data_IF_180454164124
#
_entry.id   IF_180454164124
#
_cell.length_a   1.000
_cell.length_b   1.000
_cell.length_c   1.000
_cell.angle_alpha   90.00
_cell.angle_beta   90.00
_cell.angle_gamma   90.00
#
_symmetry.space_group_name_H-M   'P 1'
#
loop_
_entity.id
_entity.type
_entity.pdbx_description
1 polymer ?
#
# COMPACT_ATOMS: atom_id res chain seq x y z
N UNK A 1 -12.52 53.57 -14.74
CA UNK A 1 -11.30 52.97 -14.29
C UNK A 1 -11.53 51.64 -13.81
N UNK A 2 -11.60 49.97 -14.03
CA UNK A 2 -12.31 49.46 -13.34
C UNK A 2 -11.58 48.21 -14.12
N UNK A 3 -10.04 48.25 -13.69
CA UNK A 3 -8.71 46.84 -14.04
C UNK A 3 -9.54 45.43 -13.22
N UNK A 4 -10.34 45.09 -14.41
CA UNK A 4 -10.67 43.39 -14.54
C UNK A 4 -9.30 42.90 -13.52
N UNK A 5 -8.95 42.11 -12.21
CA UNK A 5 -8.57 41.00 -11.55
C UNK A 5 -8.60 39.65 -12.91
N UNK A 6 -7.69 39.16 -13.62
CA UNK A 6 -7.70 38.43 -13.74
C UNK A 6 -7.30 36.93 -13.24
N UNK A 7 -8.29 35.90 -13.04
CA UNK A 7 -7.88 35.28 -12.03
C UNK A 7 -7.08 34.50 -12.94
N UNK A 8 -5.77 34.81 -12.32
CA UNK A 8 -4.51 33.48 -12.66
C UNK A 8 -5.34 31.89 -12.42
N UNK A 9 -5.67 31.13 -12.88
CA UNK A 9 -5.96 30.20 -12.72
C UNK A 9 -4.63 29.33 -13.02
N UNK A 10 -3.32 29.23 -12.06
CA UNK A 10 -2.42 28.15 -12.13
C UNK A 10 -3.15 26.97 -11.95
N UNK A 11 -2.97 26.41 -13.45
CA UNK A 11 -3.47 25.25 -13.36
C UNK A 11 -1.74 24.39 -12.97
N UNK A 12 -1.84 24.20 -11.64
CA UNK A 12 -0.91 23.38 -11.05
C UNK A 12 -0.86 21.71 -11.71
N UNK A 13 -0.10 21.77 -13.01
CA UNK A 13 -0.15 20.35 -13.43
C UNK A 13 0.51 19.49 -12.19
N UNK A 14 -0.89 18.54 -11.78
CA UNK A 14 0.05 17.39 -9.99
C UNK A 14 0.80 16.38 -10.82
N UNK A 15 1.75 16.75 -10.29
CA UNK A 15 3.13 15.78 -10.07
C UNK A 15 2.50 14.59 -9.42
N UNK A 16 2.01 13.85 -9.93
CA UNK A 16 2.06 12.28 -9.27
C UNK A 16 3.34 11.58 -9.03
N UNK A 17 3.69 10.75 -7.66
CA UNK A 17 4.78 10.02 -7.54
C UNK A 17 4.76 9.02 -8.51
N UNK A 18 5.82 8.88 -9.17
CA UNK A 18 6.18 8.09 -10.52
C UNK A 18 6.03 6.52 -10.18
N UNK A 19 6.38 6.52 -8.27
CA UNK A 19 6.49 4.85 -7.53
C UNK A 19 6.21 5.09 -6.21
N UNK A 20 5.36 4.65 -5.66
CA UNK A 20 5.13 4.40 -4.22
C UNK A 20 5.39 2.88 -3.79
N UNK A 21 6.50 2.68 -3.39
CA UNK A 21 7.65 1.37 -2.85
C UNK A 21 7.11 1.09 -1.24
N UNK A 22 6.77 0.20 -0.95
CA UNK A 22 6.39 -0.60 0.19
C UNK A 22 7.42 -1.88 1.01
N UNK A 23 7.97 -1.33 1.80
CA UNK A 23 8.87 -2.06 2.19
C UNK A 23 8.76 -2.46 3.66
N UNK A 24 8.81 -3.67 3.75
CA UNK A 24 8.70 -4.53 4.77
C UNK A 24 10.26 -4.16 5.71
N UNK A 25 10.05 -3.96 7.23
CA UNK A 25 11.45 -4.20 8.37
C UNK A 25 12.13 -5.49 7.90
N UNK A 26 13.37 -5.37 8.09
CA UNK A 26 14.22 -6.55 8.11
C UNK A 26 14.00 -7.60 9.20
N UNK A 27 14.58 -8.95 9.83
CA UNK A 27 14.15 -9.45 10.32
C UNK A 27 14.90 -9.11 12.09
N UNK A 28 13.93 -8.63 12.37
CA UNK A 28 13.76 -8.76 14.16
C UNK A 28 14.10 -9.60 15.17
N UNK A 29 14.64 -9.11 16.38
CA UNK A 29 15.20 -10.36 17.17
C UNK A 29 12.97 -11.21 17.57
N UNK A 30 12.34 -10.38 17.54
CA UNK A 30 10.89 -10.74 18.08
C UNK A 30 10.52 -11.65 16.14
N UNK A 31 10.82 -11.63 15.07
CA UNK A 31 11.04 -12.24 13.74
C UNK A 31 11.68 -13.89 14.27
N UNK A 32 12.81 -14.05 15.03
CA UNK A 32 13.43 -14.81 15.29
C UNK A 32 13.40 -15.66 16.60
N UNK A 33 13.00 -14.64 17.68
CA UNK A 33 12.32 -15.22 18.51
C UNK A 33 10.79 -14.69 19.83
N UNK A 34 9.80 -15.75 19.12
CA UNK A 34 8.57 -14.62 19.60
C UNK A 34 9.03 -14.45 21.25
N UNK A 35 9.63 -14.93 22.26
CA UNK A 35 9.88 -14.43 24.00
C UNK A 35 10.49 -13.13 24.24
N UNK A 36 10.97 -12.60 22.64
CA UNK A 36 11.18 -11.42 22.75
C UNK A 36 10.08 -10.19 23.54
N UNK A 37 9.37 -10.78 22.50
CA UNK A 37 7.59 -9.76 23.23
C UNK A 37 7.31 -9.90 24.08
N UNK A 38 7.06 -11.12 25.30
CA UNK A 38 7.21 -11.07 26.44
C UNK A 38 7.88 -10.20 27.45
N UNK A 39 8.86 -9.38 26.98
CA UNK A 39 9.71 -8.60 28.15
C UNK A 39 10.44 -7.25 26.91
N UNK A 40 10.33 -7.19 26.07
CA UNK A 40 9.86 -5.76 25.08
C UNK A 40 9.23 -5.77 24.75
N UNK A 41 9.09 -4.15 25.21
CA UNK A 41 8.05 -3.45 24.28
C UNK A 41 7.35 -3.79 22.20
N UNK A 42 6.79 -3.82 21.94
CA UNK A 42 6.74 -4.42 20.40
C UNK A 42 7.74 -3.36 19.76
N UNK A 43 7.29 -1.89 19.37
CA UNK A 43 7.98 -0.75 19.16
C UNK A 43 9.72 -0.70 19.94
N UNK A 44 10.34 -1.31 20.33
CA UNK A 44 11.60 -1.31 20.48
C UNK A 44 12.32 -2.63 20.29
N UNK A 45 11.64 -3.78 19.64
CA UNK A 45 12.51 -4.61 18.96
C UNK A 45 12.97 -4.09 18.07
N UNK A 46 14.44 -4.57 18.59
CA UNK A 46 15.44 -4.62 17.28
C UNK A 46 15.38 -5.03 16.04
N UNK A 47 16.48 -4.77 15.14
CA UNK A 47 16.97 -5.56 14.35
C UNK A 47 17.97 -6.67 14.80
N UNK A 48 18.06 -8.00 13.77
CA UNK A 48 19.40 -8.78 14.18
C UNK A 48 20.33 -8.70 12.93
N UNK A 49 21.80 -8.41 13.22
CA UNK A 49 22.51 -8.56 11.75
C UNK A 49 22.07 -9.22 10.51
N UNK A 50 21.36 -10.11 10.47
CA UNK A 50 20.90 -10.47 9.30
C UNK A 50 20.14 -9.44 8.96
N UNK A 51 18.86 -9.17 9.52
CA UNK A 51 17.91 -7.90 9.69
C UNK A 51 18.86 -6.73 9.03
N UNK A 52 19.92 -6.41 9.45
CA UNK A 52 20.20 -5.02 8.78
C UNK A 52 21.24 -5.71 7.92
N UNK A 53 21.66 -6.83 6.99
CA UNK A 53 22.33 -7.07 5.99
C UNK A 53 21.16 -6.89 4.95
N UNK A 54 20.31 -7.60 5.30
CA UNK A 54 19.21 -7.69 4.61
C UNK A 54 18.43 -5.81 4.02
N UNK A 55 18.67 -5.30 4.79
CA UNK A 55 18.04 -3.48 4.60
C UNK A 55 19.12 -3.19 3.80
N UNK A 56 20.59 -3.49 3.62
CA UNK A 56 21.31 -3.27 3.11
C UNK A 56 21.56 -3.31 1.51
N UNK A 57 20.75 -4.92 1.16
CA UNK A 57 20.62 -5.28 0.00
C UNK A 57 19.56 -5.08 -0.36
N UNK A 58 18.29 -4.41 -0.01
CA UNK A 58 17.25 -4.26 -0.23
C UNK A 58 17.56 -2.36 -0.74
N UNK A 59 18.13 -1.94 -0.28
CA UNK A 59 18.83 -0.75 0.26
C UNK A 59 19.74 -0.45 -1.91
N UNK A 60 20.13 -1.47 -1.89
CA UNK A 60 20.37 -1.19 -3.29
C UNK A 60 19.88 -2.23 -4.33
N UNK A 61 18.73 -2.57 -4.61
CA UNK A 61 17.64 -3.09 -4.99
C UNK A 61 16.67 -2.32 -4.94
N UNK A 62 15.77 -1.39 -4.26
CA UNK A 62 15.25 -0.15 -4.63
C UNK A 62 16.26 1.00 -5.49
N UNK A 63 17.24 1.04 -5.34
CA UNK A 63 18.35 2.52 -5.95
C UNK A 63 18.26 1.76 -7.11
N UNK A 64 18.29 0.58 -7.67
CA UNK A 64 18.57 -0.04 -8.81
C UNK A 64 17.17 0.22 -9.57
N UNK A 65 15.86 -0.03 -9.08
CA UNK A 65 14.38 0.36 -9.55
C UNK A 65 14.09 1.82 -9.49
N UNK A 66 14.36 2.48 -8.37
CA UNK A 66 13.99 4.15 -9.11
C UNK A 66 14.92 4.69 -9.94
N UNK A 67 16.20 4.06 -10.14
CA UNK A 67 17.35 4.80 -10.86
C UNK A 67 17.19 4.44 -12.46
N UNK A 68 16.07 3.27 -12.65
CA UNK A 68 15.77 2.41 -13.93
C UNK A 68 17.19 1.95 -14.28
N UNK A 69 17.39 1.05 -13.60
CA UNK A 69 19.06 0.33 -13.62
C UNK A 69 19.99 1.71 -13.84
N UNK A 70 20.26 2.76 -13.42
CA UNK A 70 20.82 3.51 -13.63
C UNK A 70 20.54 4.77 -15.61
N UNK A 71 19.45 3.98 -16.10
CA UNK A 71 18.86 4.90 -16.86
C UNK A 71 18.69 6.52 -16.90
N UNK A 72 17.42 6.52 -15.59
CA UNK A 72 17.33 7.39 -14.94
C UNK A 72 18.31 8.21 -14.04
N UNK A 73 18.37 9.46 -14.01
CA UNK A 73 19.08 10.47 -13.65
C UNK A 73 18.71 11.54 -13.28
N UNK A 74 17.35 11.44 -12.72
CA UNK A 74 15.92 12.37 -12.93
C UNK A 74 15.39 12.06 -11.95
N UNK A 75 15.86 11.29 -10.82
CA UNK A 75 14.72 10.71 -9.66
C UNK A 75 15.30 11.56 -8.14
N UNK A 76 14.18 11.43 -7.34
CA UNK A 76 14.27 11.14 -6.20
C UNK A 76 13.11 11.08 -5.25
N UNK A 77 13.64 10.68 -3.52
CA UNK A 77 13.06 9.32 -3.02
C UNK A 77 12.51 10.59 -1.93
N UNK A 78 11.74 10.21 -1.52
CA UNK A 78 11.32 10.83 0.22
C UNK A 78 10.30 9.44 0.72
N UNK A 79 11.00 9.54 2.10
CA UNK A 79 10.56 8.20 3.17
C UNK A 79 9.45 8.41 3.95
N UNK A 80 9.02 7.48 4.14
CA UNK A 80 7.60 7.56 5.06
C UNK A 80 8.55 6.55 6.03
N UNK A 81 8.54 6.32 6.68
CA UNK A 81 8.57 5.05 8.34
C UNK A 81 8.20 5.09 9.67
N UNK A 82 7.74 3.86 9.85
CA UNK A 82 6.60 3.61 10.75
C UNK A 82 7.50 4.34 12.30
N UNK A 83 6.92 4.47 13.20
CA UNK A 83 8.17 5.02 14.38
C UNK A 83 9.20 3.64 15.17
N UNK A 84 8.79 2.71 14.76
CA UNK A 84 9.39 1.61 15.55
C UNK A 84 10.47 1.39 15.03
N UNK A 85 11.48 0.87 15.94
CA UNK A 85 12.62 0.75 15.97
C UNK A 85 13.52 0.10 14.90
N UNK A 86 12.78 -1.21 14.12
CA UNK A 86 13.18 -2.25 13.56
C UNK A 86 12.94 -1.57 12.57
N UNK A 87 11.94 -0.37 12.04
CA UNK A 87 11.61 -0.12 10.49
C UNK A 87 12.77 1.04 10.48
N UNK A 88 12.99 1.95 11.65
CA UNK A 88 14.09 3.01 11.86
C UNK A 88 15.15 2.65 11.45
N UNK A 89 15.80 1.28 11.89
CA UNK A 89 16.93 0.66 11.98
C UNK A 89 16.91 0.30 10.23
N UNK A 90 16.05 -0.12 9.66
CA UNK A 90 15.58 -0.71 8.37
C UNK A 90 16.05 0.66 7.15
N UNK A 91 15.17 1.60 7.40
CA UNK A 91 15.71 2.67 6.85
C UNK A 91 17.19 3.52 7.07
N UNK A 92 17.66 3.21 8.45
CA UNK A 92 18.89 3.61 7.97
C UNK A 92 19.90 3.02 7.38
N UNK A 93 20.18 1.98 7.05
CA UNK A 93 20.55 1.30 5.61
C UNK A 93 20.27 0.94 4.94
N UNK A 94 18.83 1.28 4.33
CA UNK A 94 18.18 1.44 3.14
C UNK A 94 18.75 2.83 2.63
N UNK A 95 18.67 3.91 2.99
CA UNK A 95 19.37 4.65 3.39
C UNK A 95 20.26 5.16 2.80
N UNK A 96 21.20 4.21 3.09
CA UNK A 96 22.81 4.64 2.78
C UNK A 96 23.24 4.56 1.30
N UNK A 97 22.23 3.42 0.76
CA UNK A 97 22.14 3.49 -1.06
C UNK A 97 22.51 4.72 -1.83
N UNK A 98 21.61 5.69 -1.23
CA UNK A 98 21.34 6.75 -2.25
C UNK A 98 22.05 7.83 -1.75
N UNK A 99 22.24 8.82 -2.73
CA UNK A 99 23.64 10.16 -2.74
C UNK A 99 22.43 11.12 -1.83
N UNK A 100 22.63 11.90 -1.20
CA UNK A 100 22.18 12.76 0.18
C UNK A 100 21.14 13.65 -0.96
N UNK A 101 21.72 14.00 -2.41
CA UNK A 101 20.91 15.75 -2.82
C UNK A 101 20.06 14.31 -3.46
N UNK A 102 19.58 13.36 -3.64
CA UNK A 102 18.66 12.86 -3.68
C UNK A 102 17.46 12.02 -2.98
N UNK A 103 17.85 12.28 -2.04
CA UNK A 103 16.94 12.42 -0.52
C UNK A 103 16.08 13.87 0.01
N UNK A 104 15.24 14.06 -0.64
CA UNK A 104 14.29 14.92 -0.70
C UNK A 104 13.59 15.22 0.86
N UNK A 105 13.49 14.45 1.61
CA UNK A 105 12.98 14.43 2.71
C UNK A 105 12.98 12.55 2.99
N UNK A 106 12.35 12.78 4.27
CA UNK A 106 12.06 11.88 5.63
C UNK A 106 10.39 12.16 6.30
N UNK A 107 10.24 11.65 6.92
CA UNK A 107 8.52 11.74 8.06
C UNK A 107 8.75 10.72 8.37
N UNK A 108 8.42 10.40 9.66
CA UNK A 108 7.75 9.38 10.36
C UNK A 108 6.20 9.32 10.44
N UNK A 109 5.85 8.57 10.49
CA UNK A 109 4.35 8.20 10.49
C UNK A 109 3.93 7.29 11.50
N UNK A 110 3.13 7.67 12.37
CA UNK A 110 2.80 6.71 13.51
C UNK A 110 1.74 5.80 12.72
N UNK A 111 1.02 6.22 11.97
CA UNK A 111 -0.23 5.43 11.48
C UNK A 111 0.11 4.25 10.46
N UNK A 112 1.63 4.23 10.07
CA UNK A 112 2.09 2.90 9.26
C UNK A 112 2.96 2.07 9.92
N UNK A 113 2.39 1.54 11.58
CA UNK A 113 2.71 1.01 12.10
C UNK A 113 2.34 0.17 11.80
N UNK A 114 2.78 -1.31 12.30
CA UNK A 114 1.91 -2.55 12.43
C UNK A 114 0.78 -2.91 13.55
N UNK A 115 0.00 -3.56 13.14
CA UNK A 115 -1.32 -3.78 13.90
C UNK A 115 -0.62 -4.09 15.58
N UNK A 116 -1.15 -3.33 16.79
CA UNK A 116 -1.07 -3.43 18.02
C UNK A 116 -1.81 -4.87 18.30
N UNK A 117 -1.13 -5.62 19.36
CA UNK A 117 -1.18 -7.37 19.64
C UNK A 117 -1.43 -7.20 21.03
N UNK A 118 -1.84 -5.97 21.67
CA UNK A 118 -1.74 -5.92 23.15
C UNK A 118 -0.44 -5.03 23.11
N UNK A 119 -0.17 -5.27 24.91
CA UNK A 119 0.89 -4.88 25.95
C UNK A 119 2.18 -5.64 25.36
N UNK A 120 2.19 -6.93 26.17
CA UNK A 120 3.22 -7.88 26.32
C UNK A 120 2.72 -9.01 25.89
N UNK A 121 3.28 -10.08 24.52
CA UNK A 121 2.68 -11.06 24.25
C UNK A 121 3.57 -12.41 25.14
N UNK A 122 2.87 -12.88 25.76
CA UNK A 122 2.93 -14.27 26.87
C UNK A 122 2.71 -15.40 25.79
N UNK A 123 3.88 -16.12 25.61
CA UNK A 123 3.59 -17.32 24.69
C UNK A 123 2.19 -18.17 24.57
N UNK A 124 2.04 -18.49 25.63
CA UNK A 124 0.79 -19.55 25.69
C UNK A 124 -0.57 -18.83 25.35
N UNK A 125 -0.73 -17.69 25.70
CA UNK A 125 -1.97 -16.83 25.73
C UNK A 125 -1.69 -16.55 24.51
N UNK A 126 -0.55 -16.32 23.33
CA UNK A 126 -0.77 -15.34 21.81
C UNK A 126 -1.10 -17.11 20.90
N UNK A 127 -0.65 -18.30 21.30
CA UNK A 127 -1.28 -19.47 21.07
C UNK A 127 -2.47 -19.68 20.72
N UNK A 128 -3.29 -19.42 21.82
CA UNK A 128 -4.71 -19.58 21.73
C UNK A 128 -5.26 -17.98 21.18
N UNK A 129 -4.57 -17.23 21.04
CA UNK A 129 -5.64 -16.18 20.07
C UNK A 129 -5.14 -16.62 18.86
N UNK A 130 -3.95 -16.85 18.40
CA UNK A 130 -3.85 -17.59 16.85
C UNK A 130 -4.93 -18.10 16.30
N UNK A 131 -5.17 -19.15 17.06
CA UNK A 131 -5.78 -20.61 16.80
C UNK A 131 -7.09 -19.49 16.98
N UNK A 132 -7.51 -19.29 17.55
CA UNK A 132 -9.21 -18.07 17.46
C UNK A 132 -9.09 -17.79 16.17
N UNK A 133 -8.04 -17.01 16.45
CA UNK A 133 -8.01 -15.91 14.88
C UNK A 133 -8.06 -16.29 13.30
N UNK A 134 -7.45 -17.67 13.42
CA UNK A 134 -7.52 -18.62 12.19
C UNK A 134 -9.07 -18.98 12.11
N UNK A 135 -9.89 -19.52 12.74
CA UNK A 135 -11.45 -19.67 12.84
C UNK A 135 -12.34 -18.32 12.66
N UNK A 136 -11.84 -17.10 13.19
CA UNK A 136 -12.88 -16.02 12.87
C UNK A 136 -12.13 -15.49 11.98
N UNK A 137 -11.23 -15.38 11.04
CA UNK A 137 -11.05 -14.47 9.85
C UNK A 137 -9.83 -13.61 10.44
N UNK A 138 -8.79 -12.87 9.21
CA UNK A 138 -7.83 -12.15 9.61
C UNK A 138 -8.29 -10.77 9.82
N UNK A 139 -9.08 -10.14 8.88
CA UNK A 139 -9.86 -8.89 9.13
C UNK A 139 -9.82 -8.22 10.42
N UNK A 140 -11.40 -8.93 10.58
CA UNK A 140 -12.40 -8.16 11.99
C UNK A 140 -11.86 -8.62 13.16
N UNK A 141 -11.04 -9.83 13.14
CA UNK A 141 -10.71 -10.39 14.84
C UNK A 141 -9.80 -9.36 15.15
N UNK A 142 -10.25 -8.70 16.05
CA UNK A 142 -9.69 -7.90 16.89
C UNK A 142 -8.69 -8.46 18.18
N UNK A 143 -7.74 -8.11 18.62
CA UNK A 143 -6.97 -8.76 19.89
C UNK A 143 -7.26 -8.44 20.98
N UNK A 144 -7.04 -8.47 22.43
CA UNK A 144 -7.47 -8.61 23.60
C UNK A 144 -6.56 -7.44 23.48
N UNK A 145 -6.83 -6.25 24.10
CA UNK A 145 -6.21 -4.72 24.27
C UNK A 145 -5.17 -4.15 22.92
N UNK A 146 -5.78 -4.69 21.58
CA UNK A 146 -4.71 -4.69 20.71
C UNK A 146 -5.93 -4.34 19.51
N UNK A 147 -5.52 -4.08 18.20
CA UNK A 147 -6.09 -3.73 17.07
C UNK A 147 -6.85 -4.74 16.08
N UNK A 148 -7.74 -4.96 15.61
CA UNK A 148 -8.00 -5.60 14.03
C UNK A 148 -7.90 -5.07 12.87
N UNK A 149 -7.31 -5.67 12.31
CA UNK A 149 -6.61 -5.37 10.87
C UNK A 149 -7.76 -4.09 9.82
N UNK A 150 -9.53 -4.09 10.71
CA UNK A 150 -10.07 -3.20 10.23
C UNK A 150 -9.60 -1.65 10.51
N UNK A 151 -9.24 -2.17 12.44
CA UNK A 151 -8.34 -0.90 13.10
C UNK A 151 -7.62 0.05 12.53
N UNK A 152 -6.31 -1.27 12.12
CA UNK A 152 -5.16 -0.60 10.98
C UNK A 152 -5.82 -0.36 9.68
N UNK A 153 -6.81 -0.31 9.13
CA UNK A 153 -7.70 0.29 7.51
C UNK A 153 -7.45 1.26 8.16
N UNK A 154 -8.58 2.04 9.03
CA UNK A 154 -9.09 2.89 9.15
C UNK A 154 -7.99 4.23 9.35
N UNK A 155 -7.09 4.06 10.09
CA UNK A 155 -5.41 4.78 10.33
C UNK A 155 -5.27 4.89 8.82
N UNK A 156 -4.67 3.43 8.67
CA UNK A 156 -4.10 3.72 7.07
C UNK A 156 -4.96 4.26 6.26
N UNK A 157 -6.04 4.81 6.17
CA UNK A 157 -6.92 5.21 5.03
C UNK A 157 -6.78 6.88 5.26
N UNK A 158 -6.92 7.35 7.15
CA UNK A 158 -5.89 8.61 7.25
C UNK A 158 -4.57 9.24 6.40
N UNK A 159 -3.99 7.90 6.38
CA UNK A 159 -2.76 8.34 6.09
C UNK A 159 -2.45 9.02 4.77
N UNK A 160 -3.41 7.85 3.78
CA UNK A 160 -3.64 7.85 2.65
C UNK A 160 -4.38 9.01 2.50
N UNK A 161 -5.03 9.86 2.58
CA UNK A 161 -5.60 10.71 2.56
C UNK A 161 -4.78 12.34 3.09
N UNK A 162 -4.20 12.37 3.44
CA UNK A 162 -2.76 13.17 4.04
C UNK A 162 -1.96 13.17 2.68
N UNK A 163 -1.09 11.73 2.23
CA UNK A 163 -0.20 11.47 1.45
C UNK A 163 -0.67 12.22 0.56
N UNK A 164 -2.01 12.53 -0.29
CA UNK A 164 -3.18 12.89 -1.37
C UNK A 164 -3.18 13.98 -0.90
N UNK A 165 -3.17 14.55 0.00
CA UNK A 165 -3.22 16.55 0.17
C UNK A 165 -1.78 17.06 0.10
N UNK A 166 -1.00 15.90 0.45
CA UNK A 166 0.70 16.49 0.46
C UNK A 166 1.56 16.71 -1.22
N UNK A 167 0.75 15.39 -2.02
CA UNK A 167 1.00 15.40 -3.01
C UNK A 167 0.24 16.46 -3.96
N UNK A 168 -1.34 17.08 -3.71
CA UNK A 168 -1.78 18.05 -4.51
C UNK A 168 -0.92 19.39 -4.20
N UNK A 169 -0.63 19.15 -2.53
CA UNK A 169 -0.18 20.65 -2.09
C UNK A 169 1.65 21.12 -2.73
N UNK A 170 1.86 20.19 -3.42
CA UNK A 170 3.49 20.07 -3.61
C UNK A 170 4.48 20.05 -2.79
N UNK A 171 4.26 19.04 -1.63
CA UNK A 171 4.52 19.41 -0.47
C UNK A 171 5.73 18.77 -0.38
N UNK A 172 6.01 18.31 -1.42
CA UNK A 172 7.75 17.80 -1.36
C UNK A 172 8.68 18.85 -2.34
N UNK A 173 8.18 19.97 -3.13
CA UNK A 173 9.08 20.51 -3.76
C UNK A 173 9.31 20.38 -5.23
N UNK A 174 8.62 19.46 -5.47
CA UNK A 174 9.26 18.92 -6.64
C UNK A 174 9.79 19.74 -7.45
N UNK A 175 10.73 19.94 -8.47
CA UNK A 175 10.57 20.01 -9.97
C UNK A 175 9.78 19.44 -10.67
N UNK A 176 8.67 19.93 -11.99
CA UNK A 176 7.82 18.71 -12.75
C UNK A 176 8.49 17.93 -13.75
N UNK A 177 9.73 18.23 -13.88
CA UNK A 177 11.15 17.16 -14.44
C UNK A 177 11.59 16.17 -13.51
N UNK A 178 11.39 16.11 -12.35
CA UNK A 178 11.94 14.97 -11.30
C UNK A 178 10.78 13.97 -11.25
N UNK A 179 11.52 13.01 -11.04
CA UNK A 179 10.74 11.53 -11.30
C UNK A 179 11.00 11.10 -9.36
N UNK A 180 9.34 11.31 -8.43
CA UNK A 180 9.13 11.48 -7.61
C UNK A 180 8.81 9.74 -6.95
N UNK A 181 9.94 9.22 -6.22
CA UNK A 181 9.26 7.72 -5.82
C UNK A 181 9.08 8.29 -4.19
N UNK A 182 8.01 7.90 -3.65
CA UNK A 182 7.82 7.41 -2.36
C UNK A 182 8.12 6.20 -1.92
N UNK A 183 9.18 6.09 -0.92
CA UNK A 183 9.16 4.56 -0.31
C UNK A 183 8.86 4.28 1.37
N UNK A 184 7.61 3.94 1.67
CA UNK A 184 7.39 3.82 3.12
C UNK A 184 7.50 2.42 3.59
N UNK A 185 8.57 2.39 4.69
CA UNK A 185 9.10 1.11 5.52
C UNK A 185 8.11 0.88 6.71
N UNK A 186 7.53 0.09 6.38
CA UNK A 186 6.18 -0.46 7.32
C UNK A 186 6.69 -1.49 7.63
N UNK A 187 5.39 -2.65 7.94
CA UNK A 187 5.23 -3.80 8.53
C UNK A 187 4.52 -4.75 7.75
N UNK A 188 4.55 -6.18 7.90
CA UNK A 188 3.59 -6.88 7.29
C UNK A 188 2.24 -6.84 6.76
N UNK A 189 1.37 -6.72 8.17
CA UNK A 189 -0.56 -6.44 7.94
C UNK A 189 -0.27 -5.36 7.32
N UNK A 190 0.52 -3.68 8.07
CA UNK A 190 0.42 -2.65 7.33
C UNK A 190 0.45 -2.20 6.02
N UNK A 191 1.41 -2.81 5.38
CA UNK A 191 1.47 -3.28 3.79
C UNK A 191 0.36 -3.50 3.45
N UNK A 192 0.01 -4.87 3.44
CA UNK A 192 -1.50 -5.60 3.22
C UNK A 192 -2.48 -4.82 3.12
N UNK A 193 -2.67 -4.14 4.14
CA UNK A 193 -3.76 -2.64 4.33
C UNK A 193 -3.47 -1.73 3.27
N UNK A 194 -2.31 -1.35 3.55
CA UNK A 194 -2.11 -0.41 2.45
C UNK A 194 -2.68 -0.93 1.08
N UNK A 195 -1.98 -1.53 0.73
CA UNK A 195 -2.22 -2.47 -0.69
C UNK A 195 -4.01 -2.48 -1.15
N UNK A 196 -4.65 -2.80 -0.27
CA UNK A 196 -6.09 -3.14 0.00
C UNK A 196 -6.55 -1.93 -0.33
N UNK A 197 -6.57 -0.97 0.58
CA UNK A 197 -7.20 0.27 0.76
C UNK A 197 -7.32 1.11 -1.11
N UNK A 198 -5.21 0.55 -1.07
CA UNK A 198 -5.01 1.90 -2.59
C UNK A 198 -5.93 0.94 -3.58
N UNK A 199 -5.77 -0.38 -3.81
CA UNK A 199 -6.78 -0.98 -5.32
C UNK A 199 -7.71 -1.14 -5.22
N UNK A 200 -8.65 -1.17 -3.58
CA UNK A 200 -9.73 -0.96 -2.77
C UNK A 200 -10.14 -2.40 -3.57
N UNK A 201 -9.27 -3.10 -2.77
CA UNK A 201 -9.90 -4.58 -3.02
C UNK A 201 -10.76 -5.15 -1.82
N UNK A 202 -11.31 -6.04 -1.80
CA UNK A 202 -12.57 -6.83 -1.46
C UNK A 202 -11.78 -7.24 0.35
N UNK A 203 -12.64 -6.92 1.54
CA UNK A 203 -12.33 -8.04 2.08
C UNK A 203 -11.81 -9.24 2.13
N UNK A 204 -12.43 -10.36 1.43
CA UNK A 204 -12.61 -11.51 1.20
C UNK A 204 -11.22 -11.15 -0.49
N UNK A 205 -10.79 -11.26 -0.39
CA UNK A 205 -9.67 -10.59 -1.06
C UNK A 205 -8.52 -10.22 -0.45
N UNK A 206 -8.29 -9.34 0.63
CA UNK A 206 -7.26 -9.15 1.62
C UNK A 206 -7.01 -10.67 2.51
N UNK A 207 -7.98 -11.17 2.72
CA UNK A 207 -8.16 -12.48 3.76
C UNK A 207 -6.96 -13.48 3.32
N UNK A 208 -6.55 -13.59 2.07
CA UNK A 208 -5.42 -14.49 0.90
C UNK A 208 -4.29 -13.65 0.65
N UNK A 209 -4.24 -12.57 1.13
CA UNK A 209 -3.24 -11.63 0.72
C UNK A 209 -1.54 -12.51 1.78
N UNK A 210 -0.80 -12.48 1.54
CA UNK A 210 0.30 -13.01 2.69
C UNK A 210 1.13 -11.83 2.28
N UNK A 211 2.05 -11.85 4.08
CA UNK A 211 2.80 -10.83 4.54
C UNK A 211 3.95 -10.62 3.41
N UNK A 212 4.64 -9.07 3.09
CA UNK A 212 5.73 -9.56 2.86
C UNK A 212 6.70 -10.27 3.18
N UNK A 213 7.85 -10.62 2.69
CA UNK A 213 9.06 -11.67 3.50
C UNK A 213 9.88 -10.08 4.35
N UNK A 214 10.97 -10.43 5.54
CA UNK A 214 11.62 -9.42 5.85
C UNK A 214 12.60 -8.63 4.69
N UNK A 215 12.36 -7.26 4.36
CA UNK A 215 13.05 -6.37 3.94
C UNK A 215 12.18 -6.83 2.27
N UNK A 216 11.22 -7.78 2.00
CA UNK A 216 11.09 -7.53 0.69
C UNK A 216 10.39 -6.16 0.80
N UNK A 217 10.08 -6.03 -0.40
CA UNK A 217 9.72 -4.66 -1.35
C UNK A 217 8.40 -4.77 -2.44
N UNK A 218 7.57 -4.45 -2.61
CA UNK A 218 6.65 -4.20 -3.63
C UNK A 218 6.53 -2.77 -4.33
N UNK A 219 6.73 -2.53 -5.09
CA UNK A 219 6.70 -1.75 -6.34
C UNK A 219 5.25 -1.00 -6.79
N UNK A 220 4.50 -0.41 -6.64
CA UNK A 220 3.51 0.13 -7.15
C UNK A 220 3.62 1.54 -7.84
N UNK A 221 3.64 1.20 -9.38
CA UNK A 221 4.41 1.76 -10.11
C UNK A 221 3.46 2.86 -11.27
N UNK A 222 3.00 4.03 -11.18
CA UNK A 222 1.85 4.99 -12.32
C UNK A 222 2.28 4.41 -14.04
N UNK A 223 1.71 4.15 -14.45
CA UNK A 223 1.29 3.49 -16.27
C UNK A 223 1.13 5.09 -16.47
N UNK A 224 1.34 5.02 -18.06
CA UNK A 224 1.17 6.23 -18.87
C UNK A 224 -0.45 6.13 -18.85
N UNK A 225 -1.29 5.47 -18.65
CA UNK A 225 -2.80 5.91 -18.40
C UNK A 225 -3.26 6.36 -17.35
N UNK A 226 -2.67 6.94 -16.07
CA UNK A 226 -2.41 7.27 -14.71
C UNK A 226 -2.66 6.52 -14.00
N UNK A 227 -3.30 5.38 -13.66
CA UNK A 227 -3.16 4.41 -12.93
C UNK A 227 -1.76 4.21 -12.18
N UNK A 228 -2.16 3.45 -11.19
CA UNK A 228 -1.13 2.65 -10.27
C UNK A 228 -1.23 1.50 -10.27
N UNK A 229 -0.52 0.45 -10.92
CA UNK A 229 -0.25 -0.77 -11.07
C UNK A 229 0.98 -1.94 -10.15
N UNK A 230 0.74 -2.80 -9.78
CA UNK A 230 2.09 -3.66 -9.42
C UNK A 230 2.47 -5.00 -10.75
N UNK A 231 1.46 -4.74 -11.79
CA UNK A 231 2.01 -6.10 -12.90
C UNK A 231 2.99 -4.89 -13.59
N UNK A 232 3.42 -3.63 -13.15
CA UNK A 232 4.65 -2.76 -14.07
C UNK A 232 6.03 -3.60 -13.89
N UNK A 233 5.98 -3.75 -12.16
CA UNK A 233 7.28 -4.20 -12.00
C UNK A 233 7.58 -5.86 -11.27
N UNK A 234 6.55 -6.39 -11.36
CA UNK A 234 6.37 -7.55 -10.84
C UNK A 234 5.57 -8.47 -11.50
N UNK A 235 6.11 -10.07 -11.68
CA UNK A 235 5.51 -10.92 -12.48
C UNK A 235 4.22 -11.27 -11.69
N UNK A 236 3.25 -12.06 -12.86
CA UNK A 236 2.06 -13.24 -12.30
C UNK A 236 2.39 -13.43 -11.28
N UNK A 237 3.46 -14.62 -11.09
CA UNK A 237 3.99 -15.80 -10.18
C UNK A 237 4.14 -15.02 -8.74
N UNK A 238 5.07 -14.00 -8.43
CA UNK A 238 5.05 -12.86 -7.75
C UNK A 238 3.75 -12.61 -6.90
N UNK A 239 2.91 -11.60 -7.80
CA UNK A 239 1.72 -11.62 -7.62
C UNK A 239 1.17 -12.76 -6.52
N UNK A 240 0.80 -14.01 -7.94
CA UNK A 240 -0.13 -15.21 -7.08
C UNK A 240 0.89 -15.62 -6.01
N UNK A 241 2.13 -15.77 -5.78
CA UNK A 241 2.52 -16.24 -4.38
C UNK A 241 2.11 -14.99 -3.03
N UNK A 242 2.15 -13.75 -3.15
CA UNK A 242 1.51 -12.69 -2.51
C UNK A 242 -0.30 -13.33 -2.40
N UNK A 243 -0.70 -14.20 -2.97
CA UNK A 243 -1.94 -14.57 -2.50
C UNK A 243 -3.12 -13.51 -3.39
N UNK A 244 -2.28 -13.05 -4.90
CA UNK A 244 -3.31 -12.05 -5.49
C UNK A 244 -4.51 -13.40 -5.96
N UNK A 245 -5.77 -13.09 -6.24
CA UNK A 245 -6.59 -13.55 -7.16
C UNK A 245 -6.45 -13.42 -8.48
N UNK A 246 -6.78 -14.73 -9.29
CA UNK A 246 -6.84 -14.18 -10.79
C UNK A 246 -7.42 -12.91 -11.05
N UNK A 247 -8.85 -12.71 -10.55
CA UNK A 247 -9.23 -11.45 -10.72
C UNK A 247 -8.30 -10.01 -10.40
N UNK A 248 -7.90 -10.09 -9.22
CA UNK A 248 -7.02 -8.88 -9.05
C UNK A 248 -5.76 -9.01 -9.75
N UNK A 249 -5.61 -9.91 -10.60
CA UNK A 249 -4.12 -9.82 -11.28
C UNK A 249 -4.21 -9.36 -12.67
N UNK A 250 -5.65 -9.67 -13.51
CA UNK A 250 -6.52 -9.18 -14.44
C UNK A 250 -6.28 -7.80 -14.27
N UNK A 251 -7.21 -6.76 -13.08
CA UNK A 251 -6.84 -6.16 -12.77
C UNK A 251 -5.69 -5.37 -12.91
N UNK A 252 -4.48 -5.64 -12.07
CA UNK A 252 -3.18 -5.20 -12.15
C UNK A 252 -2.70 -5.46 -13.51
N UNK A 253 -2.98 -5.88 -14.62
CA UNK A 253 -2.30 -6.04 -16.00
C UNK A 253 -3.45 -4.80 -16.46
N UNK A 254 -4.33 -4.79 -16.49
CA UNK A 254 -5.30 -3.87 -17.22
C UNK A 254 -4.96 -2.14 -17.23
N UNK A 255 -4.29 -1.99 -15.44
CA UNK A 255 -4.04 -0.84 -15.07
C UNK A 255 -2.43 -0.60 -15.30
N UNK A 256 -1.66 -1.39 -16.20
CA UNK A 256 -0.18 -1.29 -16.25
C UNK A 256 -0.33 -1.00 -17.57
N UNK A 257 -1.47 -1.47 -18.38
CA UNK A 257 -1.58 -1.49 -20.33
C UNK A 257 -2.49 -0.15 -20.34
N UNK A 258 -3.68 -0.06 -19.32
CA UNK A 258 -4.84 0.63 -20.17
C UNK A 258 -4.65 2.57 -20.69
N UNK A 259 -5.41 2.70 -21.78
CA UNK A 259 -5.60 4.06 -21.86
C UNK A 259 -6.25 5.44 -20.64
N UNK A 260 -6.16 6.19 -20.59
CA UNK A 260 -6.85 6.99 -19.60
C UNK A 260 -8.19 6.71 -20.65
N UNK A 261 -9.70 6.42 -19.96
CA UNK A 261 -10.85 6.67 -20.06
C UNK A 261 -11.69 5.18 -20.11
N UNK A 262 -11.53 4.49 -20.10
CA UNK A 262 -11.91 2.85 -20.03
C UNK A 262 -12.51 2.49 -18.81
N UNK A 263 -12.35 3.06 -17.54
CA UNK A 263 -12.36 2.65 -16.01
C UNK A 263 -13.75 1.70 -15.84
N UNK A 264 -14.49 2.98 -16.30
CA UNK A 264 -16.04 2.21 -15.58
C UNK A 264 -16.93 1.54 -16.99
N UNK A 265 -16.41 1.29 -17.91
CA UNK A 265 -16.72 0.39 -18.60
C UNK A 265 -16.22 -1.26 -18.64
N UNK A 266 -15.09 -1.42 -17.91
CA UNK A 266 -14.82 -2.53 -17.75
C UNK A 266 -13.84 -3.18 -16.27
N UNK A 267 -14.40 -2.40 -15.88
CA UNK A 267 -14.52 -3.21 -14.07
C UNK A 267 -15.84 -3.25 -13.70
N UNK A 268 -16.51 -3.90 -14.75
CA UNK A 268 -18.08 -4.37 -14.52
C UNK A 268 -18.03 -5.05 -13.14
N UNK A 269 -17.00 -6.08 -12.47
CA UNK A 269 -17.19 -6.93 -11.94
C UNK A 269 -18.04 -6.83 -10.45
N UNK A 270 -17.40 -5.49 -9.93
CA UNK A 270 -18.05 -5.13 -8.44
C UNK A 270 -19.27 -4.83 -8.81
N UNK A 271 -19.85 -4.12 -9.58
CA UNK A 271 -21.22 -4.21 -9.82
C UNK A 271 -22.00 -5.09 -10.08
N UNK A 272 -21.64 -5.57 -10.73
CA UNK A 272 -22.42 -7.06 -11.42
C UNK A 272 -22.27 -7.87 -9.92
N UNK A 273 -21.37 -8.18 -9.28
CA UNK A 273 -21.04 -8.81 -7.47
C UNK A 273 -22.52 -8.75 -7.06
N UNK A 274 -22.78 -7.44 -6.72
CA UNK A 274 -24.09 -6.73 -6.34
C UNK A 274 -25.33 -7.00 -7.26
N UNK A 275 -25.37 -6.90 -7.98
CA UNK A 275 -26.52 -6.15 -8.98
C UNK A 275 -26.67 -7.02 -10.26
N UNK A 276 -25.73 -8.44 -10.35
CA UNK A 276 -26.28 -8.81 -11.56
C UNK A 276 -27.80 -9.56 -11.90
N UNK A 277 -28.69 -9.35 -11.36
CA UNK A 277 -29.87 -9.84 -11.12
C UNK A 277 -30.72 -8.81 -11.06
N UNK A 278 -30.09 -7.76 -10.83
CA UNK A 278 -31.26 -6.26 -11.43
C UNK A 278 -31.63 -6.39 -12.87
N UNK A 279 -32.27 -6.52 -13.68
CA UNK A 279 -33.43 -6.29 -15.07
C UNK A 279 -33.17 -5.03 -15.27
N UNK A 280 -32.78 -4.52 -15.91
CA UNK A 280 -32.33 -2.80 -16.70
C UNK A 280 -33.69 -2.26 -17.16
N UNK A 281 -33.61 -1.45 -16.30
CA UNK A 281 -35.39 -0.76 -15.60
C UNK A 281 -36.05 -0.60 -17.29
N UNK A 282 -35.12 -0.97 -18.79
CA UNK A 282 -35.79 -0.78 -19.90
C UNK A 282 -37.04 -2.09 -20.21
N UNK A 283 -36.56 -2.90 -19.33
CA UNK A 283 -36.87 -4.30 -19.77
C UNK A 283 -38.57 -4.67 -18.86
N UNK A 284 -38.60 -3.90 -17.93
CA UNK A 284 -40.05 -4.34 -17.35
C UNK A 284 -41.08 -3.42 -18.04
N UNK A 285 -40.75 -2.31 -18.31
CA UNK A 285 -41.80 -1.83 -19.11
C UNK A 285 -42.62 -1.86 -20.57
N UNK A 286 -42.21 -3.06 -20.88
CA UNK A 286 -42.77 -4.02 -21.95
C UNK A 286 -43.76 -4.90 -21.63
N UNK A 287 -43.78 -5.10 -19.91
CA UNK A 287 -44.86 -6.28 -20.01
C UNK A 287 -45.65 -5.95 -19.27
N UNK A 288 -46.04 -4.61 -18.81
CA UNK A 288 -47.23 -4.07 -18.29
C UNK A 288 -48.48 -4.15 -19.41
N UNK A 289 -47.91 -3.75 -20.29
CA UNK A 289 -49.16 -3.16 -21.74
C UNK A 289 -49.94 -4.13 -22.27
N UNK A 290 -49.57 -5.73 -22.06
CA UNK A 290 -50.25 -6.53 -22.75
C UNK A 290 -51.59 -7.12 -21.71
N UNK A 291 -51.88 -6.77 -20.77
CA UNK A 291 -52.78 -7.20 -19.97
C UNK A 291 -54.56 -6.27 -19.89
N UNK A 292 -54.46 -5.99 -20.69
CA UNK A 292 -56.01 -4.80 -20.65
C UNK A 292 -56.33 -4.73 -22.15
N UNK A 293 -56.55 -6.16 -22.86
CA UNK A 293 -57.36 -6.09 -24.10
C UNK A 293 -57.95 -7.50 -23.89
N UNK A 294 -59.10 -7.83 -22.97
CA UNK A 294 -60.21 -9.06 -23.30
C UNK A 294 -61.21 -8.53 -22.55
#
# INVERSE_FOLDING_TARGET
MIQQQQQQQHSHHKVLPKRIILVRHGESQGNRDNSAYSTTPDYKIPLTPNGVAQAKLAGAQIRRVVSDDGRSRNWKVYFYVSPYERTRSTLREIGRSFPRDRIIGVREECRVREQDFGNFQEEQRMKMIKETRERFGRFFYRFPEGESAADVYDRVSSFLETLWRDIDMNRFHLDPSDDLNLIIVSHGLASRVFLTKWFKWTVEQFEYLNNLGNCEFRVVQLAQGGDYSLAIHHTEEEMQEWGLSPDMIADQKWRACGNKGNWYENCQWYLDEFFDKLEDAEDSMEQDQDENEV
#
